data_IF_812488109042
#
_entry.id   IF_812488109042
#
_cell.length_a   1.000
_cell.length_b   1.000
_cell.length_c   1.000
_cell.angle_alpha   90.00
_cell.angle_beta   90.00
_cell.angle_gamma   90.00
#
_symmetry.space_group_name_H-M   'P 1'
#
loop_
_entity.id
_entity.type
_entity.pdbx_description
1 polymer ?
#
# COMPACT_ATOMS: atom_id res chain seq x y z
N UNK A 1 14.62 1.18 8.25
CA UNK A 1 13.36 0.77 8.74
C UNK A 1 12.32 0.22 7.68
N UNK A 2 11.42 -0.88 8.32
CA UNK A 2 10.50 -1.47 6.70
C UNK A 2 9.37 -0.52 7.42
N UNK A 3 8.55 -0.75 6.27
CA UNK A 3 7.39 0.47 5.55
C UNK A 3 6.36 -1.39 5.31
N UNK A 4 5.13 -0.97 6.26
CA UNK A 4 3.91 -2.19 6.28
C UNK A 4 2.86 -1.21 5.61
N UNK A 5 2.54 -1.86 4.51
CA UNK A 5 0.93 -1.30 4.31
C UNK A 5 -0.04 -2.49 4.61
N UNK A 6 -1.16 -2.39 5.24
CA UNK A 6 -2.38 -3.64 5.28
C UNK A 6 -3.39 -2.83 4.73
N UNK A 7 -4.17 -3.79 3.71
CA UNK A 7 -5.53 -3.27 3.02
C UNK A 7 -6.50 -4.59 4.28
N UNK A 8 -7.50 -3.95 4.00
CA UNK A 8 -8.75 -4.37 4.68
C UNK A 8 -9.44 -5.69 4.08
N UNK A 9 -8.71 -5.94 2.54
CA UNK A 9 -9.31 -7.28 2.51
C UNK A 9 -8.27 -8.16 2.81
N UNK A 10 -6.99 -8.04 3.82
CA UNK A 10 -6.49 -8.94 4.06
C UNK A 10 -5.11 -8.92 3.74
N UNK A 11 -4.81 -8.61 2.89
CA UNK A 11 -3.72 -8.02 1.92
C UNK A 11 -2.35 -7.68 3.10
N UNK A 12 -1.52 -7.87 3.04
CA UNK A 12 -0.73 -7.28 3.26
C UNK A 12 0.84 -7.21 3.08
N UNK A 13 1.25 -5.93 2.79
CA UNK A 13 2.75 -6.08 2.62
C UNK A 13 3.87 -5.23 3.35
N UNK A 14 5.22 -5.74 3.36
CA UNK A 14 6.04 -5.38 4.48
C UNK A 14 7.32 -5.04 3.11
N UNK A 15 8.22 -3.44 3.14
CA UNK A 15 9.16 -4.08 2.68
C UNK A 15 10.13 -2.95 3.30
N UNK A 16 11.49 -3.22 3.12
CA UNK A 16 12.85 -2.71 3.61
C UNK A 16 13.16 -1.52 2.78
N UNK A 17 12.67 -1.12 1.61
CA UNK A 17 12.67 -0.19 0.64
C UNK A 17 12.31 0.97 0.37
N UNK A 18 11.36 0.92 1.53
CA UNK A 18 10.93 2.40 2.11
C UNK A 18 9.19 2.68 1.33
N UNK A 19 8.75 3.55 1.60
CA UNK A 19 7.70 4.15 1.19
C UNK A 19 7.07 3.93 -0.11
N UNK A 20 8.41 4.46 -0.82
CA UNK A 20 7.60 4.34 -2.17
C UNK A 20 7.26 3.17 -2.79
N UNK A 21 8.31 1.98 -2.61
CA UNK A 21 8.32 0.75 -3.14
C UNK A 21 6.87 0.01 -2.06
N UNK A 22 6.45 0.48 -1.27
CA UNK A 22 5.24 -0.20 -0.78
C UNK A 22 4.07 0.88 -1.50
N UNK A 23 3.92 2.28 -1.80
CA UNK A 23 2.93 2.70 -2.45
C UNK A 23 2.66 2.23 -3.71
N UNK A 24 4.17 1.99 -4.32
CA UNK A 24 4.18 1.13 -5.78
C UNK A 24 3.07 0.00 -5.89
N UNK A 25 3.54 -1.19 -5.18
CA UNK A 25 2.83 -2.45 -5.19
C UNK A 25 1.50 -2.12 -4.17
N UNK A 26 1.39 -0.99 -3.72
CA UNK A 26 -0.34 -0.71 -2.93
C UNK A 26 -1.53 -0.51 -4.49
N UNK A 27 -0.64 0.16 -4.95
CA UNK A 27 -0.84 0.81 -6.09
C UNK A 27 -1.54 -0.66 -7.28
N UNK A 28 -0.76 -1.31 -7.41
CA UNK A 28 -0.62 -2.89 -8.40
C UNK A 28 -2.27 -3.16 -7.86
N UNK A 29 -1.67 -3.35 -6.12
CA UNK A 29 -2.02 -4.49 -5.62
C UNK A 29 -4.18 -3.64 -5.84
N UNK A 30 -4.51 -2.28 -5.38
CA UNK A 30 -5.60 -1.82 -5.39
C UNK A 30 -6.13 -1.67 -7.02
N UNK A 31 -5.15 -1.94 -8.09
CA UNK A 31 -5.68 -1.84 -9.31
C UNK A 31 -5.86 -3.41 -10.04
N UNK A 32 -5.65 -4.32 -9.37
CA UNK A 32 -5.69 -5.58 -9.72
C UNK A 32 -6.94 -6.43 -8.84
N UNK A 33 -7.26 -5.99 -7.36
CA UNK A 33 -7.97 -6.42 -6.37
C UNK A 33 -9.24 -5.63 -6.02
N UNK A 34 -8.91 -4.30 -6.47
CA UNK A 34 -10.15 -3.26 -6.55
C UNK A 34 -9.84 -1.83 -7.59
N UNK A 35 -10.44 -3.36 -8.64
CA UNK A 35 -10.92 -1.82 -9.93
C UNK A 35 -11.25 -0.80 -9.52
N UNK A 36 -12.59 -0.90 -8.83
CA UNK A 36 -13.51 -0.01 -8.82
C UNK A 36 -12.82 1.48 -8.02
N UNK A 37 -11.88 1.43 -7.26
CA UNK A 37 -11.05 1.94 -6.21
C UNK A 37 -10.61 3.66 -6.78
N UNK A 38 -10.42 4.75 -6.18
CA UNK A 38 -10.48 5.70 -6.62
C UNK A 38 -9.40 5.95 -5.57
N UNK A 39 -8.82 5.28 -4.82
CA UNK A 39 -7.70 5.78 -4.07
C UNK A 39 -6.60 6.72 -4.33
N UNK A 40 -6.11 7.84 -3.98
CA UNK A 40 -5.30 8.59 -4.05
C UNK A 40 -3.95 8.13 -3.62
N UNK A 41 -2.48 8.65 -4.16
CA UNK A 41 -1.17 8.35 -3.27
C UNK A 41 -1.36 8.87 -1.83
N UNK A 42 -1.86 10.18 -1.51
CA UNK A 42 -2.08 10.67 -0.46
C UNK A 42 -2.98 9.71 0.82
N UNK A 43 -3.98 8.89 0.10
CA UNK A 43 -4.65 7.96 1.50
C UNK A 43 -4.05 7.20 1.31
N UNK A 44 -3.18 6.16 0.33
CA UNK A 44 -2.28 5.07 0.62
C UNK A 44 -0.68 5.51 1.49
N UNK A 45 -0.63 6.73 1.47
CA UNK A 45 0.38 7.28 2.12
C UNK A 45 -0.07 7.11 4.01
N UNK A 46 -1.00 7.32 3.94
CA UNK A 46 -1.88 7.28 5.66
C UNK A 46 -1.83 6.19 5.82
N UNK A 47 -1.61 4.60 4.99
CA UNK A 47 -2.33 3.36 5.41
C UNK A 47 -0.74 3.10 6.21
N UNK A 48 0.54 4.05 5.48
CA UNK A 48 1.69 3.28 5.59
C UNK A 48 2.12 3.07 6.99
N UNK A 49 2.63 2.55 7.77
CA UNK A 49 3.31 2.29 8.64
C UNK A 49 4.53 2.08 9.15
N UNK A 50 5.34 2.47 9.86
CA UNK A 50 6.90 2.16 9.94
C UNK A 50 6.96 1.15 11.37
N UNK A 51 7.54 -0.34 10.96
CA UNK A 51 7.68 -1.73 11.65
C UNK A 51 8.99 -1.83 12.16
#
# INVERSE_FOLDING_TARGET
>A
MAKMISCPCGWTLISPQGVEDVKKHAMIHAKDCHPGLTETEDEVLKMIKTV
#
